data_IF_865794151908
#
_entry.id   IF_865794151908
#
_cell.length_a   1.000
_cell.length_b   1.000
_cell.length_c   1.000
_cell.angle_alpha   90.00
_cell.angle_beta   90.00
_cell.angle_gamma   90.00
#
_symmetry.space_group_name_H-M   'P 1'
#
loop_
_entity.id
_entity.type
_entity.pdbx_description
1 polymer ?
#
# COMPACT_ATOMS: atom_id res chain seq x y z
N UNK A 1 -11.75 -1.88 -22.43
CA UNK A 1 -10.71 -2.68 -21.87
C UNK A 1 -10.50 -4.10 -21.79
N UNK A 2 -10.26 -5.37 -22.40
CA UNK A 2 -10.36 -6.62 -22.68
C UNK A 2 -10.12 -7.31 -21.71
N UNK A 3 -11.51 -7.97 -21.22
CA UNK A 3 -11.34 -9.03 -20.30
C UNK A 3 -10.86 -9.89 -20.88
N UNK A 4 -9.10 -10.20 -19.78
CA UNK A 4 -8.58 -11.18 -20.78
C UNK A 4 -9.53 -12.67 -19.56
N UNK A 5 -10.13 -13.41 -20.13
CA UNK A 5 -10.43 -14.79 -19.66
C UNK A 5 -9.66 -15.66 -19.59
N UNK A 6 -7.97 -15.93 -18.87
CA UNK A 6 -7.19 -16.37 -18.71
C UNK A 6 -6.89 -16.75 -17.31
N UNK A 7 -6.38 -18.01 -16.95
CA UNK A 7 -6.45 -18.04 -15.55
C UNK A 7 -5.33 -16.64 -15.15
N UNK A 8 -5.37 -16.48 -13.81
CA UNK A 8 -4.34 -15.49 -13.23
C UNK A 8 -3.55 -16.61 -12.18
N UNK A 9 -2.33 -16.03 -12.42
CA UNK A 9 -1.33 -17.00 -11.35
C UNK A 9 -1.11 -15.76 -10.58
N UNK A 10 -1.11 -15.98 -9.12
CA UNK A 10 -0.90 -14.98 -8.01
C UNK A 10 0.56 -15.72 -7.10
N UNK A 11 1.75 -15.02 -7.14
CA UNK A 11 2.65 -15.81 -6.11
C UNK A 11 2.53 -15.05 -4.81
N UNK A 12 2.26 -16.17 -4.13
CA UNK A 12 1.83 -16.09 -2.63
C UNK A 12 3.21 -15.90 -1.84
N UNK A 13 3.12 -14.98 -1.26
CA UNK A 13 4.65 -14.90 0.13
C UNK A 13 3.89 -14.55 1.22
N UNK A 14 3.52 -15.36 2.43
CA UNK A 14 3.37 -15.15 3.36
C UNK A 14 4.23 -14.35 4.43
N UNK A 15 5.56 -14.55 4.14
CA UNK A 15 6.40 -13.84 5.05
C UNK A 15 6.74 -13.91 6.48
N UNK A 16 6.66 -13.08 7.44
CA UNK A 16 6.97 -13.16 9.14
C UNK A 16 5.93 -13.18 9.91
N UNK A 17 5.58 -13.18 10.90
CA UNK A 17 5.07 -13.47 11.76
C UNK A 17 3.35 -13.38 11.86
N UNK A 18 2.57 -11.98 11.58
CA UNK A 18 1.36 -12.55 11.53
C UNK A 18 0.71 -12.64 10.13
N UNK A 19 1.80 -12.16 9.17
CA UNK A 19 1.67 -12.45 7.73
C UNK A 19 1.42 -13.77 7.91
N UNK A 20 1.76 -14.68 8.22
CA UNK A 20 1.53 -16.61 7.82
C UNK A 20 -0.02 -16.33 8.66
N UNK A 21 -0.68 -15.86 9.47
CA UNK A 21 -1.69 -15.37 9.86
C UNK A 21 -2.85 -14.98 8.88
N UNK A 22 -2.49 -13.61 8.90
CA UNK A 22 -3.70 -13.26 8.04
C UNK A 22 -3.76 -13.86 6.29
N UNK A 23 -2.42 -14.13 5.91
CA UNK A 23 -2.61 -14.39 4.41
C UNK A 23 -3.45 -15.91 3.87
N UNK A 24 -3.21 -17.14 5.05
CA UNK A 24 -4.36 -18.02 4.83
C UNK A 24 -6.12 -17.37 4.45
N UNK A 25 -5.99 -16.48 5.30
CA UNK A 25 -7.70 -15.51 5.31
C UNK A 25 -8.04 -14.58 4.14
N UNK A 26 -6.79 -13.83 3.58
CA UNK A 26 -7.37 -13.16 2.56
C UNK A 26 -6.71 -13.84 1.05
N UNK A 27 -6.16 -14.96 1.56
CA UNK A 27 -6.74 -16.20 0.11
C UNK A 27 -7.75 -16.76 0.14
N UNK A 28 -8.73 -17.01 1.44
CA UNK A 28 -9.68 -17.81 1.37
C UNK A 28 -11.00 -16.45 0.85
N UNK A 29 -10.68 -15.53 1.01
CA UNK A 29 -11.65 -14.42 0.83
C UNK A 29 -11.13 -14.19 -0.82
N UNK A 30 -10.04 -14.46 -1.34
CA UNK A 30 -10.03 -14.32 -2.74
C UNK A 30 -10.74 -15.05 -3.46
N UNK A 31 -10.46 -16.64 -3.11
CA UNK A 31 -11.24 -17.99 -3.96
C UNK A 31 -12.69 -17.37 -3.55
N UNK A 32 -12.87 -16.82 -2.68
CA UNK A 32 -14.68 -16.69 -2.37
C UNK A 32 -15.43 -16.05 -3.49
N UNK A 33 -14.47 -14.76 -3.93
CA UNK A 33 -14.43 -14.07 -5.08
C UNK A 33 -14.69 -14.01 -6.21
N UNK A 34 -13.43 -15.37 -6.20
CA UNK A 34 -12.84 -16.01 -7.61
C UNK A 34 -14.09 -17.15 -7.81
N UNK A 35 -14.84 -17.53 -7.03
CA UNK A 35 -16.20 -18.54 -6.91
C UNK A 35 -17.36 -17.57 -7.57
N UNK A 36 -17.46 -16.63 -6.85
CA UNK A 36 -18.93 -16.05 -7.16
C UNK A 36 -18.65 -15.39 -8.35
N UNK A 37 -17.59 -14.59 -8.71
CA UNK A 37 -17.36 -13.89 -9.84
C UNK A 37 -16.68 -14.97 -11.22
N UNK A 38 -16.47 -15.87 -10.95
CA UNK A 38 -16.28 -17.04 -12.31
C UNK A 38 -14.98 -16.89 -12.77
N UNK A 39 -14.10 -16.52 -11.72
CA UNK A 39 -12.31 -15.48 -12.13
C UNK A 39 -11.61 -16.94 -11.60
N UNK A 40 -10.64 -17.35 -12.88
CA UNK A 40 -9.86 -18.44 -12.37
C UNK A 40 -8.80 -17.38 -12.00
N UNK A 41 -7.90 -17.98 -10.42
CA UNK A 41 -6.91 -17.73 -9.59
C UNK A 41 -6.37 -19.00 -9.67
N UNK A 42 -5.16 -19.00 -9.79
CA UNK A 42 -4.13 -20.24 -9.22
C UNK A 42 -3.38 -19.47 -8.34
N UNK A 43 -3.26 -19.83 -7.03
CA UNK A 43 -2.24 -19.26 -5.88
C UNK A 43 -0.70 -20.09 -5.83
N UNK A 44 0.28 -19.58 -6.06
CA UNK A 44 1.59 -20.45 -6.20
C UNK A 44 2.26 -20.13 -4.63
N UNK A 45 2.74 -21.08 -3.68
CA UNK A 45 3.13 -20.13 -2.47
C UNK A 45 4.27 -20.08 -2.36
N UNK A 46 5.43 -19.43 -2.19
CA UNK A 46 6.75 -19.73 -1.66
C UNK A 46 7.00 -19.37 -0.34
N UNK A 47 7.98 -19.58 0.35
CA UNK A 47 8.74 -19.83 1.41
C UNK A 47 9.50 -18.63 1.61
N UNK A 48 10.08 -18.09 0.75
CA UNK A 48 10.67 -17.02 1.13
C UNK A 48 10.41 -15.63 1.45
N UNK A 49 11.62 -14.41 1.80
CA UNK A 49 11.34 -13.34 2.43
C UNK A 49 10.37 -13.48 3.55
N UNK A 50 11.19 -14.54 4.42
CA UNK A 50 11.02 -14.59 6.04
C UNK A 50 11.86 -14.93 6.55
N UNK A 51 12.07 -14.68 7.96
CA UNK A 51 13.32 -15.48 8.71
C UNK A 51 13.70 -16.73 8.91
N UNK A 52 12.37 -17.63 8.85
CA UNK A 52 12.96 -18.86 8.70
C UNK A 52 13.58 -19.43 7.36
N UNK A 53 13.39 -18.81 6.40
CA UNK A 53 13.70 -18.87 4.87
C UNK A 53 15.61 -18.32 5.30
N UNK A 54 15.49 -17.49 6.21
CA UNK A 54 17.01 -16.77 5.66
C UNK A 54 17.64 -17.96 6.85
N UNK A 55 17.13 -18.12 7.90
CA UNK A 55 17.97 -19.02 8.96
C UNK A 55 18.55 -20.03 8.00
N UNK A 56 17.81 -20.84 7.29
CA UNK A 56 18.36 -21.87 6.32
C UNK A 56 18.91 -22.00 5.24
N UNK A 57 19.14 -20.47 5.13
CA UNK A 57 19.63 -20.67 3.58
C UNK A 57 20.80 -19.15 3.43
N UNK A 58 20.78 -18.39 4.57
CA UNK A 58 21.70 -17.39 5.13
C UNK A 58 21.18 -16.28 3.82
N UNK A 59 20.20 -16.01 3.47
CA UNK A 59 19.88 -15.26 2.14
C UNK A 59 18.05 -15.43 2.28
N UNK A 60 17.56 -14.33 2.37
CA UNK A 60 15.87 -13.82 2.05
C UNK A 60 15.52 -14.28 0.84
N UNK A 61 16.27 -14.70 0.41
CA UNK A 61 15.55 -14.74 -1.34
C UNK A 61 16.73 -16.27 -1.75
N UNK A 62 16.02 -17.07 -2.97
CA UNK A 62 17.02 -18.00 -3.43
C UNK A 62 17.28 -16.41 -4.83
N UNK A 63 18.57 -17.09 -5.34
CA UNK A 63 19.47 -16.43 -6.23
C UNK A 63 18.65 -16.33 -7.44
N UNK A 64 17.51 -17.25 -8.10
CA UNK A 64 16.82 -17.29 -9.13
C UNK A 64 15.47 -16.71 -8.83
N UNK A 65 15.14 -16.27 -7.58
CA UNK A 65 13.50 -15.56 -7.31
C UNK A 65 13.08 -14.86 -8.33
N UNK A 66 13.69 -13.78 -9.03
CA UNK A 66 13.08 -13.26 -10.11
C UNK A 66 12.54 -14.57 -11.38
N UNK A 67 12.85 -15.08 -11.70
CA UNK A 67 12.51 -16.27 -12.42
C UNK A 67 11.33 -17.07 -12.03
N UNK A 68 11.61 -17.57 -10.82
CA UNK A 68 10.42 -18.06 -9.82
C UNK A 68 8.93 -17.10 -10.12
N UNK A 69 9.32 -15.89 -9.41
CA UNK A 69 7.64 -14.83 -9.86
C UNK A 69 7.64 -14.19 -10.86
N UNK A 70 8.66 -13.69 -11.70
CA UNK A 70 8.41 -13.05 -12.49
C UNK A 70 7.04 -13.26 -13.68
N UNK A 71 7.08 -14.91 -13.90
CA UNK A 71 5.86 -15.05 -14.09
C UNK A 71 4.26 -14.91 -14.30
N UNK A 72 4.37 -14.08 -12.77
CA UNK A 72 3.04 -13.90 -12.40
C UNK A 72 2.43 -12.93 -12.73
N UNK A 73 0.75 -12.83 -12.80
CA UNK A 73 0.07 -11.90 -13.20
C UNK A 73 0.26 -10.83 -11.60
N UNK A 74 0.57 -11.26 -10.51
CA UNK A 74 0.54 -10.20 -9.63
C UNK A 74 0.82 -11.20 -8.06
N UNK A 75 2.09 -10.18 -7.49
CA UNK A 75 2.91 -10.75 -5.72
C UNK A 75 1.63 -10.22 -4.82
N UNK A 76 0.94 -11.28 -4.01
CA UNK A 76 0.53 -11.06 -2.73
C UNK A 76 1.34 -11.58 -1.78
N UNK A 77 1.41 -10.65 -0.99
CA UNK A 77 2.27 -10.52 -0.09
C UNK A 77 1.77 -10.26 1.57
N UNK A 78 2.61 -10.73 2.25
CA UNK A 78 2.14 -10.79 4.07
C UNK A 78 3.11 -9.76 4.55
N UNK A 79 3.57 -10.48 5.45
CA UNK A 79 4.78 -9.20 5.81
C UNK A 79 5.97 -9.47 6.07
N UNK A 80 7.13 -8.57 6.01
CA UNK A 80 8.63 -9.01 6.38
C UNK A 80 9.44 -8.46 7.48
N UNK A 81 10.06 -9.06 8.40
CA UNK A 81 11.22 -8.40 9.12
C UNK A 81 10.77 -9.38 10.47
N UNK A 82 12.10 -9.72 11.20
CA UNK A 82 11.53 -9.51 12.98
C UNK A 82 12.88 -8.94 13.32
N UNK A 83 12.82 -7.86 13.81
CA UNK A 83 13.51 -7.11 14.63
C UNK A 83 14.76 -7.55 15.38
N UNK A 84 14.11 -8.54 16.00
CA UNK A 84 14.88 -9.41 17.29
C UNK A 84 15.90 -10.31 16.50
N UNK A 85 15.36 -11.00 15.75
CA UNK A 85 16.20 -12.10 14.94
C UNK A 85 17.20 -11.32 13.41
N UNK A 86 16.76 -10.45 12.84
CA UNK A 86 17.64 -10.23 11.74
C UNK A 86 17.13 -8.76 11.34
N UNK A 87 18.19 -7.83 11.48
CA UNK A 87 18.51 -6.60 11.03
C UNK A 87 17.49 -6.05 9.64
N UNK A 88 16.53 -4.65 9.49
CA UNK A 88 15.60 -4.66 8.49
C UNK A 88 16.04 -4.12 7.12
N UNK A 89 17.64 -3.70 7.43
CA UNK A 89 18.74 -3.73 6.23
C UNK A 89 18.82 -4.93 5.86
N UNK A 90 18.71 -5.95 6.02
CA UNK A 90 18.79 -7.54 5.25
C UNK A 90 17.77 -8.05 4.99
N UNK A 91 16.51 -7.71 6.08
CA UNK A 91 15.32 -8.34 5.34
C UNK A 91 14.71 -7.33 4.68
N UNK A 92 14.38 -6.35 5.10
CA UNK A 92 13.90 -5.15 3.52
C UNK A 92 14.24 -5.21 2.48
N UNK A 93 15.58 -4.92 2.77
CA UNK A 93 16.78 -4.42 1.11
C UNK A 93 16.66 -5.73 0.77
N UNK A 94 16.83 -7.15 1.14
CA UNK A 94 17.05 -8.39 0.49
C UNK A 94 16.07 -9.31 0.01
N UNK A 95 14.87 -8.58 0.10
CA UNK A 95 13.49 -9.17 -0.83
C UNK A 95 12.58 -8.19 -0.96
N UNK A 96 11.90 -7.25 -0.17
CA UNK A 96 10.55 -6.38 -0.49
C UNK A 96 11.08 -4.93 -1.01
N UNK A 97 12.79 -4.35 -0.70
CA UNK A 97 12.84 -3.18 -2.04
C UNK A 97 13.47 -3.74 -2.81
N UNK A 98 13.54 -5.38 -3.39
CA UNK A 98 14.25 -5.84 -4.76
C UNK A 98 13.31 -6.38 -5.69
N UNK A 99 11.91 -6.60 -4.75
CA UNK A 99 10.64 -6.58 -5.36
C UNK A 99 10.28 -4.70 -6.30
N UNK A 100 10.64 -4.38 -5.49
CA UNK A 100 9.72 -2.84 -6.55
C UNK A 100 10.87 -2.57 -7.54
N UNK A 101 12.04 -2.53 -7.18
CA UNK A 101 13.00 -1.98 -7.95
C UNK A 101 13.56 -3.12 -9.38
N UNK A 102 13.61 -4.47 -9.11
CA UNK A 102 13.61 -4.80 -9.91
C UNK A 102 12.70 -5.31 -11.04
N UNK A 103 10.97 -5.45 -10.38
CA UNK A 103 10.00 -4.84 -11.51
C UNK A 103 9.41 -4.07 -11.76
N UNK A 104 10.25 -2.89 -11.48
CA UNK A 104 9.95 -1.61 -11.75
C UNK A 104 8.59 -1.10 -11.26
N UNK A 105 8.42 -1.26 -10.11
CA UNK A 105 6.73 -1.25 -9.50
C UNK A 105 7.32 0.26 -8.92
N UNK A 106 6.79 1.32 -9.74
CA UNK A 106 7.24 2.41 -9.85
C UNK A 106 5.98 3.39 -9.26
N UNK A 107 5.02 2.75 -9.06
CA UNK A 107 3.69 3.39 -7.65
C UNK A 107 3.45 2.49 -7.12
N UNK A 108 3.62 3.27 -5.77
CA UNK A 108 3.12 2.69 -4.58
C UNK A 108 1.63 3.41 -3.96
N UNK A 109 0.53 2.68 -4.24
CA UNK A 109 -0.87 3.58 -4.28
C UNK A 109 -1.07 2.48 -2.82
N UNK A 110 -1.83 3.68 -1.36
CA UNK A 110 -2.13 3.39 -0.80
C UNK A 110 -3.58 4.28 -0.61
N UNK A 111 -5.30 3.45 0.17
CA UNK A 111 -6.40 4.38 0.24
C UNK A 111 -6.23 4.70 1.68
N UNK A 112 -7.14 5.64 1.87
CA UNK A 112 -7.07 5.84 3.21
C UNK A 112 -8.95 6.11 3.10
N UNK A 113 -9.22 5.90 4.34
CA UNK A 113 -10.64 5.57 3.91
C UNK A 113 -10.91 4.92 5.47
N UNK A 114 -12.37 6.25 5.33
CA UNK A 114 -12.84 6.13 6.96
C UNK A 114 -14.02 5.02 7.01
N UNK A 115 -13.96 4.04 7.17
CA UNK A 115 -14.58 2.89 7.38
C UNK A 115 -15.90 2.50 7.95
N UNK A 116 -17.22 1.45 8.22
CA UNK A 116 -18.22 1.52 8.70
C UNK A 116 -17.33 0.72 10.30
N UNK A 117 -18.07 1.73 11.71
CA UNK A 117 -17.64 0.80 13.24
C UNK A 117 -15.82 1.47 13.11
N UNK A 118 -15.57 1.70 12.10
CA UNK A 118 -14.02 2.34 12.68
C UNK A 118 -14.10 3.94 13.39
N UNK A 119 -13.85 4.33 14.39
CA UNK A 119 -13.51 5.55 15.00
C UNK A 119 -12.35 6.32 14.65
N UNK A 120 -12.63 7.53 13.59
CA UNK A 120 -11.67 8.36 13.29
C UNK A 120 -10.79 9.46 14.31
N UNK A 121 -9.43 9.06 14.76
CA UNK A 121 -9.51 9.83 16.05
C UNK A 121 -9.14 11.57 15.29
N UNK A 122 -9.85 12.10 14.31
CA UNK A 122 -9.50 13.13 13.92
C UNK A 122 -10.92 13.58 13.77
N UNK A 123 -11.76 14.74 14.23
CA UNK A 123 -13.06 15.05 14.70
C UNK A 123 -13.03 16.11 13.57
N UNK A 124 -14.58 16.26 13.04
CA UNK A 124 -15.19 17.78 12.14
C UNK A 124 -14.35 19.39 13.01
N UNK A 125 -15.15 20.14 12.70
CA UNK A 125 -13.91 21.34 12.94
C UNK A 125 -14.86 22.22 13.93
N UNK A 126 -16.06 21.44 14.63
CA UNK A 126 -17.05 21.63 15.77
C UNK A 126 -16.96 20.56 16.73
N UNK A 127 -16.07 20.07 16.86
CA UNK A 127 -15.58 18.89 17.74
C UNK A 127 -16.73 17.60 17.08
N UNK A 128 -17.58 17.55 16.42
CA UNK A 128 -18.20 16.12 16.25
C UNK A 128 -17.63 15.13 15.37
N UNK A 129 -17.68 13.87 15.39
CA UNK A 129 -17.36 12.60 14.97
C UNK A 129 -17.47 12.88 13.70
N UNK A 130 -16.32 11.96 12.91
CA UNK A 130 -16.60 11.55 11.25
C UNK A 130 -17.48 10.18 11.29
N UNK A 131 -18.43 10.53 9.83
CA UNK A 131 -19.20 9.38 9.35
C UNK A 131 -18.33 8.53 8.64
N UNK A 132 -18.52 7.08 8.36
CA UNK A 132 -17.98 6.18 7.30
C UNK A 132 -18.13 7.19 5.98
N UNK A 133 -17.15 6.91 5.20
CA UNK A 133 -16.94 7.69 3.97
C UNK A 133 -16.58 9.19 3.74
N UNK A 134 -16.51 9.64 4.83
CA UNK A 134 -16.40 11.46 5.23
C UNK A 134 -14.79 11.28 4.56
N UNK A 135 -14.26 10.55 4.86
CA UNK A 135 -12.47 10.73 4.36
C UNK A 135 -12.27 9.12 3.47
N UNK A 136 -12.36 9.55 2.33
CA UNK A 136 -12.06 8.89 1.50
C UNK A 136 -10.96 8.82 0.26
N UNK A 137 -9.90 8.72 0.07
CA UNK A 137 -8.70 9.12 -1.03
C UNK A 137 -7.49 8.25 -0.63
N UNK A 138 -6.81 8.12 -2.33
CA UNK A 138 -5.25 7.57 -2.24
C UNK A 138 -4.76 8.46 -2.34
N UNK A 139 -3.31 7.77 -1.83
CA UNK A 139 -2.31 8.46 -1.64
C UNK A 139 -1.01 7.42 -2.87
N UNK A 140 -0.65 8.29 -3.94
CA UNK A 140 0.30 7.98 -4.65
C UNK A 140 1.34 8.34 -4.82
N UNK A 141 1.90 7.06 -3.96
CA UNK A 141 3.90 7.81 -3.81
C UNK A 141 4.55 7.17 -4.77
N UNK A 142 5.55 8.15 -5.68
CA UNK A 142 6.51 7.64 -5.65
C UNK A 142 7.59 6.20 -5.74
N UNK A 143 8.12 5.49 -5.94
CA UNK A 143 8.32 4.30 -5.58
C UNK A 143 9.42 3.77 -5.80
N UNK A 144 10.29 4.29 -6.57
CA UNK A 144 11.60 3.46 -7.01
C UNK A 144 12.64 4.42 -7.37
N UNK A 145 12.28 5.87 -7.34
CA UNK A 145 13.49 6.93 -7.14
C UNK A 145 13.50 7.96 -5.96
N UNK A 146 13.99 9.03 -6.14
CA UNK A 146 13.82 10.04 -4.90
C UNK A 146 14.34 10.22 -3.93
N UNK A 147 14.05 10.26 -2.90
CA UNK A 147 14.68 10.41 -1.66
C UNK A 147 15.46 9.20 -1.25
N UNK A 148 14.85 8.00 -1.85
CA UNK A 148 15.26 7.00 -1.40
C UNK A 148 16.51 6.02 -2.30
N UNK A 149 17.06 6.80 -3.57
CA UNK A 149 17.54 6.89 -4.60
C UNK A 149 19.00 5.89 -4.13
N UNK A 150 19.11 5.67 -3.35
CA UNK A 150 20.29 5.33 -2.44
C UNK A 150 21.69 5.44 -3.33
N UNK A 151 21.79 6.81 -3.92
CA UNK A 151 22.89 7.50 -4.09
C UNK A 151 24.00 8.55 -3.47
N UNK A 152 24.79 8.10 -2.98
CA UNK A 152 25.49 8.66 -1.92
C UNK A 152 26.97 8.33 -1.13
N UNK A 153 27.50 8.77 -0.18
CA UNK A 153 28.78 8.03 0.35
C UNK A 153 29.29 8.33 1.76
N UNK A 154 29.79 7.80 2.88
CA UNK A 154 30.31 8.19 3.65
C UNK A 154 32.03 8.64 3.04
N UNK A 155 32.56 9.38 3.65
CA UNK A 155 33.78 10.05 3.74
C UNK A 155 34.26 9.97 5.56
N UNK A 156 35.38 9.89 5.86
CA UNK A 156 36.39 9.80 6.57
C UNK A 156 35.97 8.95 8.33
N UNK A 157 34.76 8.21 8.18
CA UNK A 157 34.22 7.42 8.39
C UNK A 157 34.59 7.48 10.19
N UNK A 158 34.44 7.43 11.06
CA UNK A 158 35.08 7.44 12.42
C UNK A 158 35.87 8.29 13.13
N UNK A 159 35.60 9.49 12.77
CA UNK A 159 36.15 11.01 12.33
C UNK A 159 35.79 11.67 12.67
N UNK A 160 36.28 12.84 13.43
CA UNK A 160 35.19 14.14 13.98
C UNK A 160 34.90 15.17 12.36
N UNK A 161 35.80 14.48 11.39
CA UNK A 161 35.65 14.84 9.83
C UNK A 161 34.41 14.30 8.85
N UNK A 162 33.77 13.00 9.85
CA UNK A 162 33.32 12.48 9.23
C UNK A 162 31.97 13.47 8.44
N UNK A 163 31.86 13.03 6.93
CA UNK A 163 30.58 13.64 6.16
C UNK A 163 29.62 12.27 5.06
N UNK A 164 28.65 12.38 5.45
CA UNK A 164 27.89 11.19 4.87
C UNK A 164 26.75 12.49 4.39
N UNK A 165 26.66 11.55 2.98
CA UNK A 165 25.63 12.28 2.01
C UNK A 165 24.66 11.03 1.44
N UNK A 166 23.58 11.76 0.97
CA UNK A 166 22.58 11.30 0.31
C UNK A 166 22.29 12.06 -0.70
N UNK A 167 21.74 11.50 -1.75
CA UNK A 167 21.61 12.39 -2.83
C UNK A 167 19.93 12.06 -3.27
N UNK A 168 19.16 12.70 -3.29
CA UNK A 168 17.45 12.65 -3.99
C UNK A 168 17.73 12.76 -5.69
N UNK A 169 17.12 11.83 -6.11
CA UNK A 169 17.41 11.89 -7.43
C UNK A 169 16.10 11.87 -8.21
N UNK A 170 15.44 12.85 -9.17
CA UNK A 170 14.34 12.64 -9.70
C UNK A 170 14.33 13.07 -11.37
N UNK A 171 14.22 11.33 -12.05
CA UNK A 171 14.01 11.57 -13.41
C UNK A 171 13.14 11.83 -13.84
N UNK A 172 12.96 12.20 -15.58
CA UNK A 172 11.78 13.28 -15.93
C UNK A 172 11.03 11.66 -16.08
N UNK A 173 11.44 10.92 -16.50
CA UNK A 173 10.78 9.33 -16.82
C UNK A 173 9.75 9.01 -15.30
N UNK A 174 10.87 9.10 -14.27
CA UNK A 174 10.16 8.49 -13.11
C UNK A 174 9.13 9.25 -12.55
N UNK A 175 9.34 10.63 -12.64
CA UNK A 175 8.31 11.79 -12.46
C UNK A 175 7.11 11.69 -13.28
N UNK A 176 7.20 12.02 -14.39
CA UNK A 176 6.24 11.88 -15.24
C UNK A 176 5.36 10.67 -15.58
N UNK A 177 5.72 9.28 -15.11
CA UNK A 177 4.86 7.88 -15.17
C UNK A 177 4.05 8.20 -14.03
N UNK A 178 4.77 8.35 -12.48
CA UNK A 178 4.02 8.88 -11.41
C UNK A 178 2.87 9.66 -11.17
N UNK A 179 3.26 10.73 -12.31
CA UNK A 179 2.08 11.76 -12.54
C UNK A 179 1.15 11.43 -13.01
N UNK A 180 1.42 11.04 -14.37
CA UNK A 180 0.47 10.11 -15.00
C UNK A 180 -0.43 9.48 -14.93
N UNK A 181 0.11 8.72 -14.19
CA UNK A 181 -1.05 7.59 -12.72
C UNK A 181 -1.67 8.12 -12.19
N UNK A 182 -1.35 9.11 -11.18
CA UNK A 182 -2.27 9.93 -10.25
C UNK A 182 -3.25 10.47 -11.08
N UNK A 183 -2.75 11.49 -12.00
CA UNK A 183 -4.00 12.31 -13.21
C UNK A 183 -4.99 11.35 -13.49
N UNK A 184 -4.74 10.06 -14.14
CA UNK A 184 -5.66 9.27 -14.70
C UNK A 184 -6.59 8.40 -13.26
N UNK A 185 -6.11 8.48 -12.05
CA UNK A 185 -6.69 7.91 -11.39
C UNK A 185 -7.87 9.15 -11.20
N UNK A 186 -7.14 9.80 -10.75
CA UNK A 186 -8.22 11.39 -9.94
C UNK A 186 -8.96 11.93 -10.73
N UNK A 187 -9.10 11.38 -12.69
CA UNK A 187 -9.87 11.45 -13.32
C UNK A 187 -10.82 10.79 -13.74
N UNK A 188 -10.64 8.99 -12.97
CA UNK A 188 -11.40 8.22 -12.80
C UNK A 188 -12.45 8.38 -11.48
N UNK A 189 -12.12 8.72 -10.86
CA UNK A 189 -13.04 9.58 -9.07
C UNK A 189 -14.47 10.63 -9.59
N UNK A 190 -15.25 10.82 -8.55
CA UNK A 190 -15.98 11.89 -9.20
C UNK A 190 -15.87 13.04 -8.78
N UNK A 191 -14.95 13.33 -7.85
CA UNK A 191 -14.03 14.94 -7.48
C UNK A 191 -13.28 15.24 -8.15
N UNK A 192 -12.67 14.35 -9.35
CA UNK A 192 -11.36 14.52 -10.11
C UNK A 192 -10.81 15.25 -9.52
N UNK A 193 -9.92 15.34 -8.26
CA UNK A 193 -9.47 16.46 -7.45
C UNK A 193 -7.72 16.05 -7.49
N UNK A 194 -6.80 16.06 -7.69
CA UNK A 194 -5.86 16.13 -7.13
C UNK A 194 -4.82 16.90 -6.61
N UNK A 195 -4.55 16.51 -5.73
CA UNK A 195 -3.72 17.47 -4.88
C UNK A 195 -1.66 16.94 -4.84
N UNK A 196 -0.70 18.13 -5.04
CA UNK A 196 0.52 17.50 -5.26
C UNK A 196 1.21 17.76 -4.02
N UNK A 197 1.71 17.12 -3.43
CA UNK A 197 2.77 17.73 -2.44
C UNK A 197 4.06 17.92 -3.16
N UNK A 198 4.32 19.06 -2.11
CA UNK A 198 5.96 19.42 -2.55
C UNK A 198 6.66 20.47 -1.33
N UNK A 199 7.51 20.78 -1.44
CA UNK A 199 8.48 21.51 -0.42
C UNK A 199 9.49 22.28 -1.59
N UNK A 200 9.02 22.92 -2.60
CA UNK A 200 9.80 23.92 -3.43
C UNK A 200 9.96 25.20 -2.98
N UNK A 201 9.29 25.69 -1.44
CA UNK A 201 10.15 26.59 -1.04
C UNK A 201 11.23 26.40 0.17
N UNK A 202 11.61 25.22 0.20
CA UNK A 202 13.15 24.87 0.87
C UNK A 202 14.00 24.34 0.19
N UNK A 203 13.62 23.11 -0.81
CA UNK A 203 14.25 22.07 -1.65
C UNK A 203 14.37 22.79 -2.74
N UNK A 204 15.65 23.64 -3.25
CA UNK A 204 15.12 24.51 -4.09
C UNK A 204 15.64 23.82 -5.70
N UNK A 205 16.31 22.52 -5.80
CA UNK A 205 15.95 22.24 -7.17
C UNK A 205 15.18 20.96 -7.42
N UNK A 206 15.23 20.35 -6.87
CA UNK A 206 14.05 18.95 -7.12
C UNK A 206 12.78 19.06 -6.92
N UNK A 207 12.63 19.79 -6.14
CA UNK A 207 10.84 20.40 -5.67
C UNK A 207 10.16 21.41 -6.89
N UNK A 208 11.19 22.45 -7.01
CA UNK A 208 10.61 23.19 -8.54
C UNK A 208 10.56 22.23 -9.67
N UNK A 209 11.54 21.78 -9.70
CA UNK A 209 11.09 20.93 -10.96
C UNK A 209 9.93 19.58 -11.16
N UNK A 210 9.62 19.00 -9.67
CA UNK A 210 8.43 18.44 -9.52
C UNK A 210 7.13 19.10 -9.85
N UNK A 211 7.37 20.74 -9.49
CA UNK A 211 6.11 21.44 -9.30
C UNK A 211 5.96 22.01 -11.14
N UNK A 212 7.01 21.90 -11.67
CA UNK A 212 6.93 22.22 -13.01
C UNK A 212 6.64 21.25 -13.90
N UNK A 213 6.62 19.54 -13.76
CA UNK A 213 6.52 18.74 -14.02
C UNK A 213 4.19 18.32 -13.83
N UNK A 214 4.53 18.65 -12.76
CA UNK A 214 2.91 18.46 -12.09
C UNK A 214 2.23 19.93 -13.01
N UNK A 215 2.50 20.84 -12.91
CA UNK A 215 1.71 22.00 -14.02
C UNK A 215 2.02 21.26 -15.76
N UNK A 216 2.76 21.09 -16.26
CA UNK A 216 3.13 20.48 -17.57
C UNK A 216 2.03 19.28 -17.88
N UNK A 217 1.96 18.56 -16.94
CA UNK A 217 0.78 17.42 -16.74
C UNK A 217 -0.04 17.87 -17.07
N UNK A 218 -0.72 18.54 -16.15
CA UNK A 218 -2.13 19.19 -15.77
C UNK A 218 -2.73 19.91 -16.75
N UNK A 219 -2.19 20.41 -18.05
CA UNK A 219 -2.56 20.53 -19.14
C UNK A 219 -3.12 19.64 -20.14
N UNK A 220 -2.75 18.65 -20.01
CA UNK A 220 -3.55 17.57 -20.78
C UNK A 220 -4.52 16.82 -20.14
N UNK A 221 -4.88 17.06 -18.88
CA UNK A 221 -5.68 16.81 -17.81
C UNK A 221 -6.58 17.80 -17.60
N UNK A 222 -7.72 18.53 -18.29
CA UNK A 222 -8.47 19.94 -18.39
C UNK A 222 -9.51 19.67 -17.06
N UNK A 223 -9.89 18.78 -16.83
CA UNK A 223 -11.09 18.03 -16.40
C UNK A 223 -10.83 18.02 -15.23
N UNK A 224 -9.77 18.00 -14.95
CA UNK A 224 -8.65 17.61 -13.28
C UNK A 224 -8.60 18.53 -12.50
N UNK A 225 -9.32 19.00 -11.57
CA UNK A 225 -8.72 19.97 -10.41
C UNK A 225 -7.55 19.90 -9.91
N UNK A 226 -6.47 20.90 -9.94
CA UNK A 226 -5.14 20.21 -9.24
C UNK A 226 -4.95 21.45 -8.36
N UNK A 227 -4.56 21.30 -6.96
CA UNK A 227 -4.06 22.06 -6.50
C UNK A 227 -2.81 21.47 -5.51
N UNK A 228 -1.80 22.91 -5.10
CA UNK A 228 -0.59 22.24 -4.67
C UNK A 228 -0.15 22.96 -3.28
N UNK A 229 0.08 21.74 -2.21
CA UNK A 229 0.39 22.24 -0.81
C UNK A 229 2.13 21.83 -0.65
N UNK A 230 3.13 22.49 0.78
CA UNK A 230 3.89 22.35 1.01
C UNK A 230 3.90 21.07 1.97
N UNK A 231 4.77 20.55 1.96
CA UNK A 231 4.54 19.22 2.53
C UNK A 231 4.07 19.24 4.21
N UNK A 232 4.70 20.02 4.74
CA UNK A 232 4.25 20.76 6.24
C UNK A 232 3.35 21.15 6.59
N UNK A 233 2.45 21.69 5.67
CA UNK A 233 0.92 22.53 5.77
C UNK A 233 0.28 21.11 5.32
N UNK A 234 0.35 20.31 4.46
CA UNK A 234 -0.35 19.70 3.85
C UNK A 234 -0.26 18.55 4.96
N UNK A 235 0.21 18.10 5.79
CA UNK A 235 0.49 17.13 7.23
C UNK A 235 -0.66 17.84 8.24
N UNK A 236 -0.70 19.15 8.07
CA UNK A 236 -1.70 20.02 9.24
C UNK A 236 -2.78 19.89 8.72
N UNK A 237 -2.94 19.89 7.19
CA UNK A 237 -4.53 19.85 6.15
C UNK A 237 -4.89 18.13 6.56
N UNK A 238 -4.48 17.55 6.33
CA UNK A 238 -4.48 15.97 6.89
C UNK A 238 -4.98 15.72 8.12
N UNK A 239 -5.21 16.38 9.11
CA UNK A 239 -5.56 16.20 10.07
C UNK A 239 -6.77 17.34 10.45
N UNK A 240 -7.06 18.12 10.00
CA UNK A 240 -7.62 19.38 10.03
C UNK A 240 -9.00 18.98 8.97
N UNK A 241 -8.46 19.04 8.10
CA UNK A 241 -9.48 18.77 7.01
C UNK A 241 -9.34 17.43 5.92
N UNK A 242 -9.11 16.17 6.42
CA UNK A 242 -8.82 14.82 5.35
C UNK A 242 -9.96 15.22 4.14
N UNK A 243 -11.02 15.04 4.66
CA UNK A 243 -12.25 15.21 3.77
C UNK A 243 -12.01 15.85 2.72
N UNK A 244 -10.84 16.95 2.63
CA UNK A 244 -10.95 18.09 1.38
C UNK A 244 -10.30 17.35 0.68
N UNK A 245 -9.41 16.17 0.45
CA UNK A 245 -8.10 15.03 -0.56
C UNK A 245 -8.88 14.22 -1.13
N UNK A 246 -8.70 13.91 -2.42
CA UNK A 246 -9.47 12.83 -3.38
C UNK A 246 -8.10 11.90 -3.70
N UNK A 247 -7.19 12.34 -4.70
CA UNK A 247 -6.29 12.18 -4.97
C UNK A 247 -5.12 12.70 -4.68
N UNK A 248 -4.03 12.27 -4.06
CA UNK A 248 -2.64 13.08 -3.22
C UNK A 248 -1.11 12.17 -3.86
N UNK A 249 -0.34 13.14 -5.16
CA UNK A 249 0.43 12.70 -5.25
C UNK A 249 1.94 13.01 -4.53
N UNK A 250 2.58 12.58 -4.25
CA UNK A 250 3.86 12.85 -3.64
C UNK A 250 5.34 12.36 -4.16
N UNK A 251 6.71 12.82 -4.13
CA UNK A 251 7.82 11.86 -3.78
C UNK A 251 7.60 10.90 -2.82
N UNK A 252 9.06 9.98 -3.09
CA UNK A 252 8.96 8.71 -2.30
C UNK A 252 9.16 8.80 -0.98
N UNK A 253 9.62 10.11 -0.19
CA UNK A 253 9.44 10.40 1.10
C UNK A 253 8.63 11.10 1.15
N UNK A 254 7.43 11.91 0.63
CA UNK A 254 6.74 12.61 0.95
C UNK A 254 5.39 11.63 1.20
N UNK A 255 5.15 10.84 0.00
CA UNK A 255 4.26 9.95 0.01
C UNK A 255 4.40 8.67 1.06
N UNK A 256 5.54 8.26 1.62
CA UNK A 256 5.82 7.36 2.61
C UNK A 256 4.90 8.08 4.18
N UNK A 257 5.37 9.33 4.50
CA UNK A 257 4.81 9.95 5.43
C UNK A 257 3.15 10.26 5.34
N UNK A 258 2.87 10.57 4.37
CA UNK A 258 1.56 10.83 4.05
C UNK A 258 0.72 9.26 3.96
N UNK A 259 1.24 8.08 3.44
CA UNK A 259 0.33 7.17 3.35
C UNK A 259 0.18 6.40 4.69
N UNK A 260 0.95 7.13 5.91
CA UNK A 260 0.79 6.63 7.16
C UNK A 260 -0.10 7.62 7.81
N UNK A 261 0.05 8.67 7.30
CA UNK A 261 -0.71 9.94 7.99
C UNK A 261 -2.17 9.57 7.45
N UNK A 262 -2.67 9.67 6.17
CA UNK A 262 -4.09 8.93 6.18
C UNK A 262 -4.60 8.10 6.88
N UNK A 263 -4.27 6.54 6.93
CA UNK A 263 -4.55 5.68 7.69
C UNK A 263 -5.07 6.10 9.06
N UNK A 264 -3.88 6.74 9.64
CA UNK A 264 -4.08 7.12 11.10
C UNK A 264 -5.01 8.27 11.23
N UNK A 265 -5.07 9.13 10.49
CA UNK A 265 -6.60 10.01 10.66
C UNK A 265 -7.49 9.24 10.47
N UNK A 266 -7.79 8.05 9.33
CA UNK A 266 -9.13 7.59 9.61
C UNK A 266 -9.02 6.52 10.76
N UNK A 267 -8.09 5.91 11.43
CA UNK A 267 -8.20 4.78 12.24
C UNK A 267 -8.19 3.65 12.23
N UNK A 268 -7.72 3.72 10.78
CA UNK A 268 -7.61 2.34 9.68
C UNK A 268 -6.11 1.76 9.61
N UNK A 269 -5.00 2.19 10.09
CA UNK A 269 -3.69 1.99 9.85
C UNK A 269 -3.69 0.17 9.88
N UNK A 270 -4.15 0.13 11.19
CA UNK A 270 -4.19 -1.60 11.45
C UNK A 270 -4.84 -2.20 10.29
N UNK A 271 -5.51 -1.77 9.38
CA UNK A 271 -6.33 -2.78 8.27
C UNK A 271 -5.64 -1.82 7.24
N UNK A 272 -4.98 -0.98 6.89
CA UNK A 272 -4.74 -0.02 5.50
C UNK A 272 -4.03 -1.15 4.88
N UNK A 273 -4.13 -1.14 2.98
CA UNK A 273 -3.54 -2.04 2.62
C UNK A 273 -2.98 -0.72 1.52
N UNK A 274 -1.36 -1.99 1.36
CA UNK A 274 -0.84 -0.98 0.15
C UNK A 274 -0.70 -1.68 -1.22
N UNK A 275 -0.23 -1.29 -2.40
CA UNK A 275 -0.09 -2.08 -3.65
C UNK A 275 1.38 -0.78 -4.37
N UNK A 276 2.23 -1.89 -5.19
CA UNK A 276 3.00 -1.44 -5.66
C UNK A 276 3.38 -1.89 -6.67
N UNK A 277 3.43 -0.69 -7.53
CA UNK A 277 2.59 -1.37 -8.95
C UNK A 277 3.54 -0.66 -10.10
N UNK A 278 3.31 -2.30 -10.90
CA UNK A 278 4.11 -1.77 -12.12
C UNK A 278 2.65 -1.53 -13.49
N UNK A 279 2.23 -0.29 -13.60
CA UNK A 279 0.88 -0.21 -14.50
C UNK A 279 1.01 -0.77 -15.72
N UNK A 280 2.27 -0.69 -16.23
CA UNK A 280 2.42 -0.89 -18.09
C UNK A 280 2.24 -2.51 -18.13
N UNK A 281 2.43 -3.41 -16.76
CA UNK A 281 2.15 -4.71 -16.76
C UNK A 281 3.20 -5.67 -17.36
N UNK A 282 4.49 -4.81 -17.22
CA UNK A 282 5.47 -5.61 -17.72
C UNK A 282 6.18 -6.38 -16.74
N UNK A 283 6.24 -6.52 -15.69
CA UNK A 283 6.49 -7.55 -14.64
C UNK A 283 5.42 -7.84 -13.19
N UNK A 284 5.04 -8.53 -12.38
CA UNK A 284 3.96 -8.40 -11.68
C UNK A 284 4.12 -7.01 -10.93
N UNK A 285 2.88 -7.24 -9.92
CA UNK A 285 2.84 -6.20 -9.07
C UNK A 285 2.57 -6.70 -7.95
N UNK A 286 2.77 -5.76 -6.88
CA UNK A 286 2.75 -6.37 -5.20
C UNK A 286 1.86 -5.54 -4.25
N UNK A 287 0.93 -6.83 -3.67
CA UNK A 287 0.07 -6.29 -3.15
C UNK A 287 0.39 -6.98 -1.78
N UNK A 288 0.28 -5.60 -0.82
CA UNK A 288 1.05 -6.00 0.95
C UNK A 288 -0.18 -5.17 1.68
N UNK A 289 0.21 -5.60 3.04
CA UNK A 289 -0.94 -4.61 3.86
C UNK A 289 0.33 -3.39 4.22
N UNK A 290 0.21 -2.34 5.10
CA UNK A 290 0.85 -1.24 6.02
C UNK A 290 1.13 -1.88 6.74
N UNK A 291 0.67 -2.91 7.26
CA UNK A 291 1.40 -3.25 8.94
C UNK A 291 2.49 -3.93 8.85
N UNK A 292 3.47 -4.32 9.89
CA UNK A 292 4.34 -4.99 9.57
C UNK A 292 4.15 -6.34 10.18
N UNK A 293 5.01 -7.22 10.40
CA UNK A 293 4.92 -8.64 10.59
C UNK A 293 4.67 -8.55 12.60
N UNK A 294 4.24 -7.92 13.07
CA UNK A 294 4.17 -7.88 14.69
C UNK A 294 4.59 -8.90 15.24
N UNK A 295 5.70 -9.69 15.72
CA UNK A 295 5.87 -10.31 16.17
C UNK A 295 5.45 -10.83 17.67
N UNK A 296 5.32 -9.55 18.18
CA UNK A 296 4.72 -9.56 19.87
C UNK A 296 3.07 -10.20 19.73
N UNK A 297 2.84 -10.26 18.79
CA UNK A 297 1.47 -11.16 18.14
C UNK A 297 1.49 -12.37 17.62
N UNK A 298 2.62 -12.94 17.01
CA UNK A 298 2.46 -13.87 16.17
C UNK A 298 2.39 -15.23 16.66
N UNK A 299 1.83 -15.74 15.89
CA UNK A 299 0.90 -17.34 16.28
C UNK A 299 0.11 -17.27 17.32
N UNK A 300 -0.75 -16.21 17.73
CA UNK A 300 -1.74 -16.04 18.66
C UNK A 300 -3.15 -16.00 18.04
N UNK A 301 -3.02 -15.73 16.32
CA UNK A 301 -4.51 -15.92 16.00
C UNK A 301 -5.26 -14.29 16.38
N UNK A 302 -4.86 -13.77 16.28
CA UNK A 302 -5.74 -12.32 17.29
C UNK A 302 -5.30 -11.19 16.00
N UNK A 303 -4.13 -10.94 15.03
CA UNK A 303 -4.26 -10.28 14.40
C UNK A 303 -5.56 -9.90 13.59
N UNK A 304 -5.37 -8.40 12.69
CA UNK A 304 -6.70 -8.06 12.00
C UNK A 304 -6.29 -8.71 10.56
N UNK A 305 -6.93 -9.32 9.90
CA UNK A 305 -6.86 -9.92 8.60
C UNK A 305 -7.50 -9.07 7.51
N UNK A 306 -8.11 -7.77 7.83
CA UNK A 306 -8.72 -7.03 7.11
C UNK A 306 -8.11 -6.36 5.95
N UNK A 307 -6.80 -5.73 6.70
CA UNK A 307 -5.94 -5.59 5.58
C UNK A 307 -5.03 -5.90 4.81
N UNK A 308 -4.80 -7.39 4.85
CA UNK A 308 -4.44 -8.54 4.05
C UNK A 308 -5.86 -8.72 2.68
N UNK A 309 -6.94 -9.12 3.37
CA UNK A 309 -7.91 -9.07 2.31
C UNK A 309 -8.06 -7.76 1.55
N UNK A 310 -8.39 -6.60 1.98
CA UNK A 310 -8.04 -5.29 1.23
C UNK A 310 -6.76 -5.19 0.36
N UNK A 311 -5.79 -5.34 0.42
CA UNK A 311 -4.75 -5.99 -0.50
C UNK A 311 -5.22 -7.05 -1.64
N UNK A 312 -5.99 -7.62 -1.32
CA UNK A 312 -6.44 -8.95 -2.59
C UNK A 312 -7.54 -8.21 -2.99
N UNK A 313 -8.39 -7.40 -2.38
CA UNK A 313 -9.61 -6.75 -3.18
C UNK A 313 -8.63 -5.47 -4.16
N UNK A 314 -7.64 -4.95 -4.05
CA UNK A 314 -6.36 -4.23 -4.90
C UNK A 314 -6.21 -4.93 -5.83
N UNK A 315 -6.05 -5.83 -5.52
CA UNK A 315 -5.35 -7.13 -6.65
C UNK A 315 -6.05 -7.60 -7.96
N UNK A 316 -7.39 -7.68 -7.13
CA UNK A 316 -8.52 -7.76 -8.14
C UNK A 316 -9.31 -7.13 -9.15
N UNK A 317 -9.01 -5.73 -8.78
CA UNK A 317 -9.12 -4.57 -9.29
C UNK A 317 -8.24 -3.99 -10.51
N UNK A 318 -6.53 -4.71 -9.84
CA UNK A 318 -5.72 -4.31 -11.04
C UNK A 318 -5.68 -5.66 -12.09
N UNK A 319 -5.96 -6.55 -11.76
CA UNK A 319 -6.89 -7.26 -12.75
C UNK A 319 -7.49 -7.24 -13.20
N UNK A 320 -8.74 -6.42 -13.12
CA UNK A 320 -9.23 -5.87 -14.46
C UNK A 320 -10.74 -6.39 -13.81
N UNK A 321 -11.13 -6.77 -12.48
CA UNK A 321 -12.23 -7.68 -12.19
C UNK A 321 -12.53 -6.91 -10.82
N UNK A 322 -12.64 -5.52 -11.64
CA UNK A 322 -13.87 -3.94 -10.33
C UNK A 322 -14.89 -4.65 -9.52
N UNK A 323 -16.03 -5.64 -9.98
CA UNK A 323 -17.10 -6.22 -9.81
C UNK A 323 -16.86 -6.67 -8.32
N UNK A 324 -15.69 -7.70 -8.23
CA UNK A 324 -15.03 -8.82 -7.46
C UNK A 324 -14.49 -7.19 -6.54
N UNK A 325 -13.84 -6.56 -6.53
CA UNK A 325 -13.00 -5.59 -5.70
C UNK A 325 -14.28 -5.07 -4.64
N UNK A 326 -14.70 -4.31 -5.78
CA UNK A 326 -16.50 -3.69 -5.01
C UNK A 326 -17.12 -4.66 -4.06
N UNK A 327 -17.38 -6.03 -4.22
CA UNK A 327 -18.12 -7.16 -3.35
C UNK A 327 -17.36 -7.07 -2.25
N UNK A 328 -15.74 -7.46 -2.42
CA UNK A 328 -14.97 -7.26 -1.23
C UNK A 328 -14.79 -6.48 -0.49
N UNK A 329 -15.01 -5.34 -0.53
CA UNK A 329 -14.88 -3.85 0.13
C UNK A 329 -16.29 -3.92 0.81
N UNK A 330 -17.42 -4.43 -0.03
CA UNK A 330 -18.75 -4.38 0.72
C UNK A 330 -18.72 -5.23 2.10
N UNK A 331 -18.27 -6.62 1.72
CA UNK A 331 -18.26 -7.57 2.35
C UNK A 331 -17.68 -7.22 3.90
N UNK A 332 -16.43 -6.78 3.52
CA UNK A 332 -15.32 -5.44 4.70
C UNK A 332 -15.82 -4.45 5.41
N UNK A 333 -16.82 -4.14 4.49
CA UNK A 333 -17.46 -3.06 5.23
C UNK A 333 -19.06 -3.21 6.46
N UNK A 334 -19.72 -4.19 5.63
CA UNK A 334 -20.95 -5.04 6.07
C UNK A 334 -20.15 -6.51 7.55
N UNK A 335 -18.97 -6.43 7.32
CA UNK A 335 -18.60 -7.34 9.17
C UNK A 335 -18.15 -6.05 9.98
N UNK A 336 -17.43 -4.74 9.16
CA UNK A 336 -17.11 -4.00 10.42
C UNK A 336 -18.62 -3.37 11.11
N UNK A 337 -19.39 -3.24 10.41
CA UNK A 337 -20.94 -2.21 10.85
C UNK A 337 -21.52 -3.18 11.83
N UNK A 338 -21.11 -2.24 13.14
CA UNK A 338 -21.66 -2.61 14.71
C UNK A 338 -22.98 -3.24 14.51
N UNK A 339 -24.13 -2.86 13.68
CA UNK A 339 -24.82 -3.37 13.73
C UNK A 339 -25.38 -5.26 13.19
N UNK A 340 -23.66 -5.33 12.38
CA UNK A 340 -23.94 -6.77 11.80
C UNK A 340 -23.90 -8.08 12.83
N UNK A 341 -23.41 -7.68 13.67
CA UNK A 341 -23.03 -8.34 15.25
C UNK A 341 -22.25 -9.11 14.96
N UNK A 342 -21.55 -9.18 13.62
CA UNK A 342 -19.85 -10.07 13.17
C UNK A 342 -19.08 -9.77 14.07
N UNK A 343 -17.86 -11.07 13.94
CA UNK A 343 -16.65 -11.28 15.00
C UNK A 343 -15.74 -10.20 14.78
N UNK A 344 -14.99 -9.21 15.33
CA UNK A 344 -14.26 -8.06 15.81
C UNK A 344 -13.04 -8.56 15.94
N UNK A 345 -11.86 -8.16 15.38
CA UNK A 345 -10.61 -8.46 16.16
C UNK A 345 -10.19 -7.69 17.98
N UNK A 346 -9.36 -7.68 18.48
CA UNK A 346 -9.02 -6.77 19.52
C UNK A 346 -8.63 -5.42 19.42
N UNK A 347 -8.32 -5.48 18.14
CA UNK A 347 -7.41 -3.65 17.73
C UNK A 347 -9.02 -2.50 17.80
N UNK A 348 -9.70 -3.39 17.02
CA UNK A 348 -11.28 -2.45 16.53
C UNK A 348 -12.12 -3.09 17.37
N UNK A 349 -11.92 -3.30 18.79
CA UNK A 349 -13.31 -3.23 20.01
C UNK A 349 -13.20 -4.94 20.33
N UNK A 350 -12.83 -6.04 19.77
CA UNK A 350 -13.59 -7.65 19.59
C UNK A 350 -13.08 -8.52 20.45
N UNK A 351 -13.20 -9.60 20.39
CA UNK A 351 -12.57 -10.76 20.66
C UNK A 351 -12.34 -11.76 19.78
N UNK A 352 -12.71 -11.80 18.67
CA UNK A 352 -12.65 -12.93 18.00
C UNK A 352 -11.10 -13.06 17.18
N UNK A 353 -11.09 -14.23 17.13
CA UNK A 353 -9.56 -14.64 16.36
C UNK A 353 -9.48 -14.06 14.53
N UNK A 354 -8.44 -13.52 14.16
CA UNK A 354 -8.10 -13.91 13.15
C UNK A 354 -8.58 -14.48 11.73
N UNK A 355 -8.76 -16.06 12.15
CA UNK A 355 -9.83 -16.64 11.49
C UNK A 355 -10.95 -16.80 11.30
N UNK A 356 -11.98 -16.17 12.49
CA UNK A 356 -13.22 -15.63 12.58
C UNK A 356 -13.47 -14.92 11.87
N UNK A 357 -12.23 -13.83 11.39
CA UNK A 357 -13.26 -12.73 10.60
C UNK A 357 -12.92 -12.78 9.68
N UNK A 358 -11.57 -13.49 9.15
CA UNK A 358 -11.56 -14.07 7.46
C UNK A 358 -12.70 -14.90 7.55
N UNK A 359 -13.53 -15.93 7.80
CA UNK A 359 -14.39 -16.60 7.55
C UNK A 359 -15.92 -15.43 7.23
N UNK A 360 -15.91 -14.72 7.98
CA UNK A 360 -16.89 -13.59 8.51
C UNK A 360 -17.16 -12.85 7.21
N UNK A 361 -15.56 -12.16 6.82
CA UNK A 361 -15.89 -11.82 5.60
C UNK A 361 -16.14 -12.45 3.94
N UNK A 362 -15.53 -13.66 4.36
CA UNK A 362 -15.83 -14.61 3.20
C UNK A 362 -17.19 -15.32 3.21
N UNK A 363 -17.68 -15.17 4.38
CA UNK A 363 -19.30 -15.31 3.89
C UNK A 363 -20.38 -14.15 3.73
N UNK A 364 -19.65 -12.98 3.87
CA UNK A 364 -20.44 -11.81 3.52
C UNK A 364 -20.64 -11.33 1.77
N UNK A 365 -19.42 -12.10 1.06
CA UNK A 365 -19.88 -12.13 -0.35
C UNK A 365 -20.93 -12.73 -0.63
#
# INVERSE_FOLDING_TARGET
MSNSTGKKRIAVIAGDGIGKETMPEGVRVMEAAASKFGIDLAFDHFDFSSWDYYEKHGQMMPDNWKDLVGGHDAIYFGAVGWPEKIADHVSLWGSLLLFRREFDQYVNLRPARLMPGIIAPVVRRDGSAREPGEIDMYIVRENTEGEYSSIGGRMFPGTEREIVMQETVMSRIGVDRVLKFAFELARSRPEKHLTSATKSNGIAITMPYWDERVAEMAKSYPDVKVDKFHIDILTAHFVQRPDFFDVVVASNLFGDILSDLGPACTGTIGIAPSANLNPDRLFPSLFEPVHGSAPDIAGRNIANPIGQVWCGAMMLDFLGHRDAHDAVLQAIEKVLDPRSGAPRTGDIGGTASTTDVGRAIAAAL
#
